data_IF_794445516269
#
_entry.id   IF_794445516269
#
_cell.length_a   1.000
_cell.length_b   1.000
_cell.length_c   1.000
_cell.angle_alpha   90.00
_cell.angle_beta   90.00
_cell.angle_gamma   90.00
#
_symmetry.space_group_name_H-M   'P 1'
#
loop_
_entity.id
_entity.type
_entity.pdbx_description
1 polymer ?
#
# COMPACT_ATOMS: atom_id res chain seq x y z
N UNK A 1 23.56 -21.35 37.68
CA UNK A 1 22.28 -21.72 36.53
C UNK A 1 20.82 -21.38 37.05
N UNK A 2 20.40 -21.02 38.60
CA UNK A 2 19.07 -20.59 38.55
C UNK A 2 18.90 -19.10 37.99
N UNK A 3 19.97 -18.02 38.15
CA UNK A 3 19.73 -16.60 38.06
C UNK A 3 19.66 -15.92 36.51
N UNK A 4 20.56 -17.50 35.21
CA UNK A 4 19.96 -16.74 34.19
C UNK A 4 18.15 -16.61 33.72
N UNK A 5 17.68 -17.97 34.02
CA UNK A 5 16.14 -18.41 33.96
C UNK A 5 15.51 -17.37 34.46
N UNK A 6 15.99 -16.75 35.76
CA UNK A 6 14.80 -15.45 36.13
C UNK A 6 14.84 -14.20 35.72
N UNK A 7 16.34 -14.00 34.69
CA UNK A 7 16.43 -12.74 34.10
C UNK A 7 15.73 -12.53 32.69
N UNK A 8 15.62 -13.96 32.06
CA UNK A 8 14.91 -14.43 30.92
C UNK A 8 13.29 -14.24 30.95
N UNK A 9 12.92 -14.79 32.00
CA UNK A 9 11.39 -15.16 32.20
C UNK A 9 10.92 -13.43 32.27
N UNK A 10 11.87 -12.49 33.08
CA UNK A 10 11.63 -11.17 33.30
C UNK A 10 11.61 -10.26 31.82
N UNK A 11 12.18 -9.99 30.96
CA UNK A 11 12.37 -9.79 30.08
C UNK A 11 11.30 -9.90 29.07
N UNK A 12 11.04 -11.65 29.22
CA UNK A 12 9.39 -12.05 28.41
C UNK A 12 8.47 -11.07 29.02
N UNK A 13 7.87 -10.67 30.18
CA UNK A 13 7.01 -10.28 31.03
C UNK A 13 7.17 -8.68 30.67
N UNK A 14 8.59 -8.47 30.79
CA UNK A 14 8.27 -6.95 30.15
C UNK A 14 7.76 -6.53 28.66
N UNK A 15 7.58 -7.64 27.49
CA UNK A 15 7.90 -7.13 26.13
C UNK A 15 6.50 -7.43 26.04
N UNK A 16 5.22 -8.04 27.16
CA UNK A 16 4.14 -8.17 27.14
C UNK A 16 2.95 -7.32 27.37
N UNK A 17 3.95 -6.42 28.59
CA UNK A 17 3.25 -4.90 28.92
C UNK A 17 3.03 -3.75 27.67
N UNK A 18 3.97 -4.27 27.14
CA UNK A 18 4.35 -2.61 25.85
C UNK A 18 2.78 -3.03 24.76
N UNK A 19 2.52 -4.09 24.48
CA UNK A 19 1.21 -3.93 23.65
C UNK A 19 0.27 -3.77 23.87
N UNK A 20 -0.61 -3.52 25.11
CA UNK A 20 -1.36 -3.40 25.70
C UNK A 20 -1.58 -1.74 25.96
N UNK A 21 -0.19 -1.37 26.05
CA UNK A 21 -1.12 0.38 25.82
C UNK A 21 -1.15 1.38 24.67
N UNK A 22 -0.87 0.44 23.67
CA UNK A 22 -1.40 0.91 22.25
C UNK A 22 -2.95 0.79 22.13
N UNK A 23 -3.22 -0.06 22.32
CA UNK A 23 -4.74 -1.04 22.36
C UNK A 23 -5.77 0.26 23.45
N UNK A 24 -4.97 0.68 24.62
CA UNK A 24 -6.32 1.74 25.22
C UNK A 24 -5.56 2.84 25.18
N UNK A 25 -4.61 3.42 24.15
CA UNK A 25 -4.52 4.72 23.46
C UNK A 25 -4.86 4.68 22.25
N UNK A 26 -5.41 3.74 21.33
CA UNK A 26 -6.25 3.85 20.08
C UNK A 26 -7.68 3.87 20.73
N UNK A 27 -8.28 3.11 21.84
CA UNK A 27 -9.30 3.02 22.57
C UNK A 27 -9.66 4.33 22.97
N UNK A 28 -8.89 5.39 23.32
CA UNK A 28 -9.38 6.34 24.06
C UNK A 28 -9.39 7.00 23.11
N UNK A 29 -8.47 7.60 21.86
CA UNK A 29 -8.79 8.49 20.89
C UNK A 29 -9.80 8.12 19.81
N UNK A 30 -10.08 6.65 19.46
CA UNK A 30 -11.78 6.74 18.97
C UNK A 30 -12.83 6.42 19.39
N UNK A 31 -13.11 7.36 20.48
CA UNK A 31 -14.11 7.25 21.64
C UNK A 31 -15.02 6.01 22.16
N UNK A 32 -14.54 5.35 22.01
CA UNK A 32 -14.57 3.67 22.56
C UNK A 32 -14.88 3.82 23.96
N UNK A 33 -13.79 4.74 24.92
CA UNK A 33 -13.38 4.57 26.35
C UNK A 33 -14.68 5.83 26.89
N UNK A 34 -14.98 4.80 27.97
CA UNK A 34 -15.61 5.35 29.39
C UNK A 34 -15.95 6.89 28.69
N UNK A 35 -17.37 7.24 29.03
CA UNK A 35 -18.41 8.28 28.86
C UNK A 35 -17.28 9.44 29.51
N UNK A 36 -16.61 10.61 29.27
CA UNK A 36 -16.08 11.74 29.99
C UNK A 36 -14.05 11.35 29.61
N UNK A 37 -13.45 10.79 28.97
CA UNK A 37 -11.77 10.58 28.79
C UNK A 37 -11.03 10.71 27.60
N UNK A 38 -12.06 10.92 26.68
CA UNK A 38 -11.65 11.13 24.97
C UNK A 38 -11.97 12.57 24.40
N UNK A 39 -11.44 13.08 23.75
CA UNK A 39 -11.68 13.84 22.48
C UNK A 39 -13.21 13.80 22.01
N UNK A 40 -14.00 14.84 21.86
CA UNK A 40 -15.12 14.29 21.48
C UNK A 40 -15.00 15.30 20.13
N UNK A 41 -15.21 14.14 18.54
CA UNK A 41 -15.46 15.21 17.65
C UNK A 41 -16.80 15.15 17.34
N UNK A 42 -17.41 16.31 16.69
CA UNK A 42 -18.57 16.96 15.69
C UNK A 42 -18.14 16.76 14.66
N UNK A 43 -18.52 15.63 13.84
CA UNK A 43 -18.31 15.97 12.20
C UNK A 43 -18.92 17.00 11.75
N UNK A 44 -18.66 18.01 10.78
CA UNK A 44 -19.12 18.91 9.88
C UNK A 44 -19.65 18.28 8.90
N UNK A 45 -18.82 17.41 8.25
CA UNK A 45 -18.97 17.03 6.93
C UNK A 45 -18.86 15.34 7.27
N UNK A 46 -19.54 14.59 6.82
CA UNK A 46 -19.26 12.75 6.58
C UNK A 46 -19.75 12.58 5.41
N UNK A 47 -18.26 12.28 4.25
CA UNK A 47 -18.66 11.80 3.07
C UNK A 47 -18.53 10.24 3.13
N UNK A 48 -19.37 9.71 2.06
CA UNK A 48 -19.59 8.60 1.68
C UNK A 48 -17.98 7.55 1.27
N UNK A 49 -17.60 6.33 1.60
CA UNK A 49 -16.21 5.63 1.17
C UNK A 49 -16.52 4.10 0.65
N UNK A 50 -15.96 4.08 0.13
CA UNK A 50 -15.65 2.50 -0.37
C UNK A 50 -14.80 2.11 0.93
N UNK A 51 -15.08 0.15 1.29
CA UNK A 51 -14.44 -0.23 1.66
C UNK A 51 -12.70 0.49 2.06
N UNK A 52 -12.15 0.31 3.52
CA UNK A 52 -10.84 0.07 3.67
C UNK A 52 -10.28 -1.40 2.55
N UNK A 53 -9.42 -1.06 1.63
CA UNK A 53 -8.25 -1.85 1.46
C UNK A 53 -7.10 -2.13 1.76
N UNK A 54 -6.85 -3.26 2.25
CA UNK A 54 -5.52 -3.99 2.66
C UNK A 54 -4.58 -3.90 1.94
N UNK A 55 -3.09 -2.90 1.91
CA UNK A 55 -2.31 -3.19 0.55
C UNK A 55 -1.20 -4.48 0.83
N UNK A 56 -1.39 -4.99 2.17
CA UNK A 56 -0.56 -5.89 2.57
C UNK A 56 1.13 -5.34 2.84
N UNK A 57 1.98 -5.87 2.31
CA UNK A 57 3.50 -6.02 2.59
C UNK A 57 4.12 -5.57 1.52
N UNK A 58 3.14 -4.04 0.78
CA UNK A 58 3.90 -3.42 -0.10
C UNK A 58 4.03 -2.09 -0.11
N UNK A 59 5.20 -1.33 -0.95
CA UNK A 59 4.78 0.25 -1.38
C UNK A 59 4.14 0.99 -2.14
N UNK A 60 3.07 0.37 -1.69
CA UNK A 60 1.47 0.56 -2.96
C UNK A 60 0.64 1.90 -2.06
N UNK A 61 0.66 2.34 -1.15
CA UNK A 61 -0.20 3.16 0.00
C UNK A 61 -0.43 4.22 -1.42
N UNK A 62 0.46 4.89 -2.13
CA UNK A 62 0.02 5.78 -3.06
C UNK A 62 -0.76 5.50 -4.00
N UNK A 63 -1.37 4.29 -4.21
CA UNK A 63 -2.28 3.50 -5.17
C UNK A 63 -3.58 3.27 -4.34
N UNK A 64 -3.25 2.67 -3.47
CA UNK A 64 -4.51 2.53 -2.62
C UNK A 64 -5.44 3.85 -2.11
N UNK A 65 -4.49 5.08 -1.38
CA UNK A 65 -4.95 5.85 -1.16
C UNK A 65 -5.58 6.84 -2.14
N UNK A 66 -5.26 6.91 -3.80
CA UNK A 66 -5.56 7.67 -4.55
C UNK A 66 -6.90 6.65 -4.98
N UNK A 67 -6.72 5.52 -5.59
CA UNK A 67 -8.16 5.09 -5.77
C UNK A 67 -9.30 4.96 -4.95
N UNK A 68 -9.00 5.11 -3.45
CA UNK A 68 -10.12 5.14 -2.62
C UNK A 68 -10.43 6.57 -2.86
N UNK A 69 -9.47 7.82 -2.74
CA UNK A 69 -9.91 9.21 -3.16
C UNK A 69 -11.00 9.43 -4.49
N UNK A 70 -10.59 8.54 -5.65
CA UNK A 70 -11.43 8.65 -6.45
C UNK A 70 -12.46 7.86 -6.83
N UNK A 71 -12.93 6.89 -5.99
CA UNK A 71 -13.70 6.26 -5.70
C UNK A 71 -14.64 7.35 -4.69
N UNK A 72 -14.01 7.35 -3.94
CA UNK A 72 -14.82 8.25 -2.99
C UNK A 72 -15.40 9.71 -3.56
N UNK A 73 -15.09 10.53 -4.41
CA UNK A 73 -15.32 11.58 -5.60
C UNK A 73 -16.39 11.31 -6.28
N UNK A 74 -16.34 9.76 -7.18
CA UNK A 74 -17.21 9.17 -8.10
C UNK A 74 -18.71 9.14 -7.04
N UNK A 75 -18.82 9.03 -5.44
CA UNK A 75 -19.86 8.27 -5.05
C UNK A 75 -20.58 9.87 -4.45
N UNK A 76 -19.35 10.87 -4.80
CA UNK A 76 -19.96 12.27 -4.20
C UNK A 76 -20.48 13.08 -5.20
N UNK A 77 -20.55 12.35 -6.65
CA UNK A 77 -20.69 13.06 -7.76
C UNK A 77 -22.01 12.32 -8.33
N UNK A 78 -22.94 11.31 -7.02
CA UNK A 78 -23.70 10.61 -7.75
C UNK A 78 -23.63 9.80 -9.16
N UNK A 79 -22.73 8.79 -8.74
CA UNK A 79 -22.05 7.75 -9.72
C UNK A 79 -22.44 6.38 -8.61
N UNK A 80 -22.43 5.29 -9.96
CA UNK A 80 -22.45 4.34 -9.19
C UNK A 80 -21.55 3.84 -8.36
N UNK A 81 -20.73 2.90 -7.24
CA UNK A 81 -19.41 3.13 -6.76
C UNK A 81 -19.03 1.91 -7.47
N UNK A 82 -17.39 2.16 -7.38
CA UNK A 82 -16.70 1.21 -8.79
C UNK A 82 -15.52 0.70 -7.62
N UNK A 83 -14.97 -0.23 -7.20
CA UNK A 83 -13.96 -0.49 -6.57
C UNK A 83 -13.08 -0.77 -7.58
N UNK A 84 -12.12 0.36 -7.66
CA UNK A 84 -10.58 -0.17 -8.27
C UNK A 84 -9.92 -0.87 -8.08
N UNK A 85 -9.30 -1.56 -9.33
CA UNK A 85 -7.99 -2.58 -8.93
C UNK A 85 -6.65 -1.71 -8.55
N UNK A 86 -5.92 -1.63 -7.84
CA UNK A 86 -4.48 -0.37 -7.20
C UNK A 86 -3.65 -1.68 -7.97
N UNK A 87 -3.18 -2.31 -7.82
CA UNK A 87 -2.65 -3.70 -8.48
C UNK A 87 -2.41 -3.78 -9.99
N UNK A 88 -3.87 -3.45 -10.94
CA UNK A 88 -3.71 -3.16 -11.86
C UNK A 88 -3.14 -1.90 -12.19
N UNK A 89 -3.28 -0.46 -11.54
CA UNK A 89 -2.46 0.36 -11.74
C UNK A 89 -0.81 0.39 -11.55
N UNK A 90 -0.59 -0.24 -10.26
CA UNK A 90 0.93 -0.68 -9.67
C UNK A 90 1.72 -1.39 -11.33
N UNK A 91 0.95 -2.26 -11.72
CA UNK A 91 1.42 -2.82 -12.91
C UNK A 91 2.00 -2.24 -13.65
N UNK A 92 1.07 -1.11 -14.67
CA UNK A 92 1.18 -0.13 -14.93
C UNK A 92 2.33 0.66 -15.17
N UNK A 93 2.40 1.01 -14.07
CA UNK A 93 3.60 2.15 -13.11
C UNK A 93 4.88 1.17 -13.40
N UNK A 94 4.91 0.13 -13.10
CA UNK A 94 5.99 -0.52 -13.32
C UNK A 94 6.38 -1.23 -14.24
N UNK A 95 5.70 -1.22 -15.56
CA UNK A 95 5.95 -1.01 -17.07
C UNK A 95 6.54 -0.02 -17.22
N UNK A 96 5.88 1.43 -17.22
CA UNK A 96 6.24 2.48 -17.81
C UNK A 96 7.71 2.73 -16.96
N UNK A 97 7.72 2.32 -15.41
CA UNK A 97 9.54 2.55 -15.04
C UNK A 97 10.09 1.52 -15.09
N UNK A 98 9.98 0.67 -15.70
CA UNK A 98 10.76 -0.29 -16.35
C UNK A 98 11.51 0.51 -17.50
N UNK A 99 10.65 0.48 -18.53
CA UNK A 99 10.92 1.21 -19.75
C UNK A 99 11.62 2.61 -19.64
N UNK A 100 11.44 3.56 -19.01
CA UNK A 100 12.44 4.46 -18.41
C UNK A 100 13.32 4.37 -18.19
N UNK A 101 13.52 3.34 -17.27
CA UNK A 101 14.65 3.13 -16.20
C UNK A 101 15.36 2.88 -17.24
N UNK A 102 15.21 1.84 -18.37
CA UNK A 102 16.36 1.63 -19.13
C UNK A 102 16.68 2.49 -20.22
N UNK A 103 15.81 3.04 -20.24
CA UNK A 103 15.60 4.18 -21.60
C UNK A 103 16.90 5.34 -21.13
N UNK A 104 16.90 5.41 -19.53
CA UNK A 104 17.95 6.98 -19.28
C UNK A 104 19.10 6.22 -18.25
N UNK A 105 19.37 4.95 -18.92
CA UNK A 105 20.61 4.05 -17.94
C UNK A 105 20.29 3.77 -16.93
N UNK A 106 19.20 3.65 -15.97
CA UNK A 106 19.33 3.32 -14.73
C UNK A 106 19.62 4.90 -13.96
N UNK A 107 19.30 5.82 -14.88
CA UNK A 107 19.65 6.88 -13.76
C UNK A 107 18.16 7.47 -12.67
N UNK A 108 17.26 6.82 -13.18
CA UNK A 108 16.17 6.89 -11.77
C UNK A 108 15.99 5.71 -10.95
N UNK A 109 14.96 5.54 -10.15
CA UNK A 109 14.64 5.04 -8.75
C UNK A 109 13.59 4.23 -9.52
N UNK A 110 14.18 2.94 -9.77
CA UNK A 110 13.10 1.47 -9.69
C UNK A 110 12.83 1.34 -8.67
N UNK A 111 11.40 1.49 -8.05
CA UNK A 111 10.92 0.93 -6.75
C UNK A 111 9.65 1.11 -6.20
N UNK A 112 8.82 0.26 -5.92
CA UNK A 112 7.42 0.16 -5.50
C UNK A 112 7.01 1.56 -5.05
N UNK A 113 7.34 2.78 -4.98
CA UNK A 113 6.56 4.10 -4.72
C UNK A 113 6.49 4.78 -6.10
N UNK A 114 5.16 5.41 -5.83
CA UNK A 114 4.85 6.28 -6.91
C UNK A 114 3.94 7.65 -6.20
N UNK A 115 3.11 8.25 -7.04
CA UNK A 115 2.24 9.44 -6.76
C UNK A 115 1.43 9.55 -7.19
N UNK A 116 -0.32 10.46 -6.44
CA UNK A 116 -1.11 10.55 -7.79
C UNK A 116 -0.95 10.92 -9.03
N UNK A 117 -0.52 11.52 -9.40
CA UNK A 117 -0.08 11.95 -10.69
C UNK A 117 0.23 10.56 -11.57
N UNK A 118 0.86 9.41 -11.20
CA UNK A 118 0.85 8.48 -11.84
C UNK A 118 -0.33 7.40 -12.06
N UNK A 119 -1.16 7.65 -11.12
CA UNK A 119 -2.55 6.72 -11.21
C UNK A 119 -3.21 7.69 -12.45
N UNK A 120 -2.97 8.92 -12.44
CA UNK A 120 -3.94 9.41 -13.82
C UNK A 120 -3.65 9.42 -15.23
N UNK A 121 -2.11 9.74 -14.82
CA UNK A 121 -1.31 9.34 -15.74
C UNK A 121 -1.86 8.00 -16.88
N UNK A 122 -1.96 6.69 -15.54
CA UNK A 122 -1.93 5.31 -16.08
C UNK A 122 -3.84 5.15 -16.47
N UNK A 123 -4.74 6.38 -15.75
CA UNK A 123 -6.15 5.96 -16.32
C UNK A 123 -6.18 6.70 -17.59
N UNK A 124 -5.37 7.53 -18.02
CA UNK A 124 -5.36 7.96 -19.06
C UNK A 124 -5.24 7.34 -20.37
N UNK A 125 -3.76 7.01 -19.64
CA UNK A 125 -3.26 6.11 -20.85
C UNK A 125 -3.51 4.76 -21.02
N UNK A 126 -3.92 3.89 -20.15
CA UNK A 126 -4.65 2.48 -20.13
C UNK A 126 -5.95 2.22 -19.69
N UNK A 127 -6.49 3.16 -18.99
CA UNK A 127 -8.11 3.41 -18.58
C UNK A 127 -7.55 2.31 -16.69
N UNK A 128 -8.78 2.17 -16.51
CA UNK A 128 -9.18 1.73 -14.68
C UNK A 128 -9.67 0.24 -15.46
N UNK A 129 -9.64 -0.92 -14.79
CA UNK A 129 -10.46 -1.66 -14.28
C UNK A 129 -10.78 -2.30 -13.09
N UNK A 130 -12.20 -2.99 -12.56
CA UNK A 130 -12.57 -2.83 -11.57
C UNK A 130 -11.66 -3.87 -10.67
N UNK A 131 -11.55 -3.85 -9.76
CA UNK A 131 -10.80 -5.04 -8.24
C UNK A 131 -11.05 -6.66 -9.17
N UNK A 132 -12.25 -7.08 -8.99
CA UNK A 132 -13.08 -8.04 -9.57
C UNK A 132 -12.54 -8.67 -11.32
N UNK A 133 -11.93 -7.76 -11.75
CA UNK A 133 -11.20 -7.91 -13.34
C UNK A 133 -9.56 -8.22 -12.85
N UNK A 134 -9.14 -7.73 -11.92
CA UNK A 134 -7.32 -7.62 -11.63
C UNK A 134 -7.27 -7.58 -9.93
N UNK A 135 -7.07 -8.34 -9.63
CA UNK A 135 -6.74 -8.79 -7.99
C UNK A 135 -5.37 -8.77 -7.79
N UNK A 136 -4.38 -8.49 -8.80
CA UNK A 136 -2.87 -9.03 -8.40
C UNK A 136 -2.44 -10.10 -7.98
N UNK A 137 -3.38 -10.70 -7.06
CA UNK A 137 -3.23 -12.22 -6.19
C UNK A 137 -3.02 -13.56 -6.65
N UNK A 138 -2.31 -13.24 -7.82
CA UNK A 138 -1.73 -14.82 -8.35
C UNK A 138 -1.15 -15.30 -8.38
N UNK A 139 -0.09 -15.55 -7.06
CA UNK A 139 1.32 -16.65 -6.88
C UNK A 139 0.96 -16.95 -5.17
N UNK A 140 -0.60 -17.09 -4.67
CA UNK A 140 -0.99 -18.04 -3.83
C UNK A 140 -0.63 -17.47 -2.71
N UNK A 141 -0.91 -15.93 -2.39
CA UNK A 141 -1.01 -15.19 -0.79
C UNK A 141 -2.59 -14.65 -1.38
N UNK A 142 -3.32 -14.70 0.04
CA UNK A 142 -4.02 -13.51 0.29
C UNK A 142 -4.00 -11.87 0.14
N UNK A 143 -2.57 -11.51 0.43
CA UNK A 143 -1.69 -10.28 0.80
C UNK A 143 -0.72 -9.80 -0.68
N UNK A 144 -0.86 -8.80 -0.62
CA UNK A 144 0.25 -8.68 -1.54
C UNK A 144 1.87 -8.22 -0.68
N UNK A 145 2.87 -9.15 -1.67
CA UNK A 145 3.73 -8.83 -1.14
C UNK A 145 4.91 -8.69 -1.79
N UNK A 146 5.98 -7.79 -2.08
CA UNK A 146 6.28 -6.81 -3.00
C UNK A 146 7.67 -6.97 -3.38
N UNK A 147 8.14 -7.41 -2.05
CA UNK A 147 9.78 -7.26 -2.13
C UNK A 147 10.72 -8.24 -2.53
N UNK A 148 10.20 -9.23 -2.92
CA UNK A 148 10.76 -10.48 -4.06
C UNK A 148 10.60 -9.98 -5.39
N UNK A 149 9.27 -9.69 -5.67
CA UNK A 149 8.51 -8.87 -6.59
C UNK A 149 9.74 -7.79 -7.22
N UNK A 150 10.00 -6.69 -6.51
CA UNK A 150 10.62 -5.74 -6.28
C UNK A 150 12.05 -6.15 -7.16
N UNK A 151 12.80 -6.82 -6.27
CA UNK A 151 13.86 -7.71 -6.17
C UNK A 151 13.92 -8.17 -7.64
N UNK A 152 13.56 -9.03 -8.29
CA UNK A 152 13.59 -9.63 -9.34
C UNK A 152 13.19 -8.44 -10.35
N UNK A 153 12.37 -7.91 -10.51
CA UNK A 153 12.28 -6.95 -11.50
C UNK A 153 13.37 -5.54 -11.93
N UNK A 154 13.77 -5.50 -10.52
CA UNK A 154 15.38 -4.80 -10.05
C UNK A 154 16.26 -5.45 -11.21
N UNK A 155 16.83 -6.64 -11.03
CA UNK A 155 17.70 -7.62 -11.30
C UNK A 155 17.12 -7.62 -13.10
N UNK A 156 16.04 -7.47 -13.65
CA UNK A 156 15.91 -7.53 -15.15
C UNK A 156 15.99 -6.73 -15.62
N UNK A 157 15.77 -4.54 -14.68
CA UNK A 157 15.92 -3.42 -15.44
C UNK A 157 17.56 -3.36 -15.41
N UNK A 158 18.18 -3.91 -14.36
CA UNK A 158 19.89 -3.64 -14.61
C UNK A 158 19.98 -4.59 -15.46
N UNK A 159 19.80 -6.00 -15.85
CA UNK A 159 20.52 -6.71 -16.65
C UNK A 159 20.37 -6.16 -17.89
N UNK A 160 19.06 -5.76 -18.38
CA UNK A 160 18.83 -5.11 -19.73
C UNK A 160 19.55 -3.44 -19.77
N UNK A 161 19.36 -3.24 -19.18
CA UNK A 161 20.14 -1.69 -19.03
C UNK A 161 22.01 -1.55 -19.58
N UNK A 162 22.37 -3.49 -19.05
CA UNK A 162 23.70 -3.60 -19.47
C UNK A 162 24.00 -4.10 -20.97
N UNK A 163 22.79 -4.31 -21.14
CA UNK A 163 22.75 -5.30 -22.80
C UNK A 163 23.58 -4.03 -23.90
N UNK A 164 24.94 -4.42 -24.17
CA UNK A 164 25.34 -3.44 -25.41
C UNK A 164 25.62 -3.60 -26.51
N UNK A 165 23.64 -4.78 -26.58
CA UNK A 165 24.04 -5.06 -28.02
C UNK A 165 22.37 -4.12 -28.45
N UNK A 166 22.21 -3.14 -27.85
CA UNK A 166 20.93 -2.21 -28.57
C UNK A 166 19.93 -2.24 -28.54
N UNK A 167 18.99 -3.71 -28.35
CA UNK A 167 18.03 -4.20 -29.38
C UNK A 167 17.21 -4.33 -27.67
N UNK A 168 16.67 -3.52 -27.93
CA UNK A 168 15.38 -4.26 -26.54
C UNK A 168 14.19 -4.25 -27.50
#
# INVERSE_FOLDING_TARGET
MNQFKSVTLALVFAFTWSASAQDNLVKQVSGNGTAGAGYQFTPIVQLDATPVENQGSSGTCWSYSTSAFLESEMIRMGKKPVDLSEMYIVRKVYQDKAEKYVRVHGSLNFAQGGALPDILYVIQKYGAVPEVAYTGLNYGTEVNEHDELEASLKGIVDAVKENKNGTI
#
